data_IF_080427482225
#
_entry.id   IF_080427482225
#
_cell.length_a   1.000
_cell.length_b   1.000
_cell.length_c   1.000
_cell.angle_alpha   90.00
_cell.angle_beta   90.00
_cell.angle_gamma   90.00
#
_symmetry.space_group_name_H-M   'P 1'
#
loop_
_entity.id
_entity.type
_entity.pdbx_description
1 polymer ?
#
# COMPACT_ATOMS: atom_id res chain seq x y z
N UNK A 1 -65.59 29.53 4.16
CA UNK A 1 -64.72 29.99 4.86
C UNK A 1 -64.23 28.99 6.09
N UNK A 2 -62.87 28.36 5.89
CA UNK A 2 -62.86 27.54 6.91
C UNK A 2 -62.37 28.68 8.69
N UNK A 3 -62.35 28.14 9.64
CA UNK A 3 -62.39 29.29 10.75
C UNK A 3 -60.69 28.75 11.19
N UNK A 4 -59.90 30.00 11.66
CA UNK A 4 -58.49 30.44 12.30
C UNK A 4 -58.71 28.44 12.45
N UNK A 5 -59.18 28.52 13.71
CA UNK A 5 -59.07 27.32 14.13
C UNK A 5 -58.65 25.70 13.55
N UNK A 6 -59.73 26.31 12.28
CA UNK A 6 -59.72 24.60 11.44
C UNK A 6 -58.38 24.49 10.72
N UNK A 7 -57.77 25.90 10.39
CA UNK A 7 -56.59 26.01 9.39
C UNK A 7 -55.33 25.75 10.66
N UNK A 8 -55.41 26.09 11.80
CA UNK A 8 -54.18 25.45 12.92
C UNK A 8 -54.28 23.77 12.86
N UNK A 9 -55.60 23.50 13.25
CA UNK A 9 -55.75 22.01 13.39
C UNK A 9 -55.16 21.19 11.59
N UNK A 10 -55.96 21.54 10.40
CA UNK A 10 -54.97 21.21 9.15
C UNK A 10 -53.60 21.00 9.10
N UNK A 11 -52.76 22.38 9.39
CA UNK A 11 -51.38 22.57 9.20
C UNK A 11 -51.20 21.70 10.36
N UNK A 12 -51.35 21.48 12.02
CA UNK A 12 -50.74 20.70 13.12
C UNK A 12 -50.74 19.44 11.73
N UNK A 13 -52.10 19.04 11.48
CA UNK A 13 -52.00 17.14 10.70
C UNK A 13 -50.75 16.95 9.96
N UNK A 14 -50.90 18.08 8.92
CA UNK A 14 -49.84 17.90 7.79
C UNK A 14 -48.24 17.38 8.09
N UNK A 15 -48.38 18.43 9.75
CA UNK A 15 -46.74 18.46 9.84
C UNK A 15 -46.33 17.32 10.79
N UNK A 16 -47.26 16.77 11.40
CA UNK A 16 -47.35 15.39 12.38
C UNK A 16 -46.99 14.34 11.06
N UNK A 17 -47.85 14.50 10.05
CA UNK A 17 -47.95 13.09 8.75
C UNK A 17 -46.66 13.27 8.41
N UNK A 18 -46.08 14.58 7.67
CA UNK A 18 -44.83 14.99 7.42
C UNK A 18 -43.46 14.19 7.95
N UNK A 19 -43.79 14.43 9.20
CA UNK A 19 -42.50 13.83 10.30
C UNK A 19 -42.42 12.63 10.62
N UNK A 20 -43.91 11.78 10.77
CA UNK A 20 -43.97 10.25 10.61
C UNK A 20 -43.42 9.95 9.12
N UNK A 21 -43.82 10.61 8.20
CA UNK A 21 -43.19 9.93 6.40
C UNK A 21 -41.60 10.10 6.61
N UNK A 22 -41.14 11.47 7.07
CA UNK A 22 -39.66 11.07 6.65
C UNK A 22 -39.13 10.26 8.06
N UNK A 23 -39.74 10.21 9.38
CA UNK A 23 -39.25 9.21 9.98
C UNK A 23 -39.09 7.93 9.51
N UNK A 24 -40.54 7.40 9.03
CA UNK A 24 -40.58 5.95 8.21
C UNK A 24 -39.25 5.78 7.08
N UNK A 25 -39.82 6.60 5.90
CA UNK A 25 -38.63 6.70 4.98
C UNK A 25 -37.16 6.71 5.53
N UNK A 26 -36.58 7.44 6.60
CA UNK A 26 -35.29 6.99 7.21
C UNK A 26 -35.38 5.77 7.75
N UNK A 27 -36.12 4.83 8.66
CA UNK A 27 -35.79 3.65 8.79
C UNK A 27 -36.18 2.76 7.76
N UNK A 28 -36.60 2.71 7.10
CA UNK A 28 -36.62 2.09 6.16
C UNK A 28 -35.10 2.17 4.88
N UNK A 29 -34.57 3.38 5.00
CA UNK A 29 -33.44 3.37 4.33
C UNK A 29 -32.23 3.08 5.01
N UNK A 30 -32.60 2.98 6.31
CA UNK A 30 -31.49 2.49 7.43
C UNK A 30 -31.15 1.18 7.41
N UNK A 31 -32.69 0.57 7.44
CA UNK A 31 -32.18 -1.05 7.62
C UNK A 31 -32.09 -1.72 5.75
N UNK A 32 -33.20 -0.81 4.86
CA UNK A 32 -32.77 -1.40 3.45
C UNK A 32 -31.37 -1.17 2.43
N UNK A 33 -30.74 -0.47 3.13
CA UNK A 33 -29.75 0.29 2.54
C UNK A 33 -27.72 0.33 3.31
N UNK A 34 -27.47 -1.36 3.58
CA UNK A 34 -26.17 -0.93 4.45
C UNK A 34 -25.29 -0.16 4.23
N UNK A 35 -24.86 0.37 3.14
CA UNK A 35 -23.85 1.16 2.81
C UNK A 35 -24.13 2.76 2.84
N UNK A 36 -25.60 3.45 3.07
CA UNK A 36 -25.30 4.01 3.86
C UNK A 36 -25.55 4.39 5.03
N UNK A 37 -25.58 3.40 6.06
CA UNK A 37 -25.29 3.63 7.54
C UNK A 37 -23.89 3.05 7.70
N UNK A 38 -23.40 2.72 6.51
CA UNK A 38 -21.41 2.46 6.63
C UNK A 38 -21.38 1.18 7.36
N UNK A 39 -22.41 0.71 7.85
CA UNK A 39 -22.30 -1.15 7.91
C UNK A 39 -21.76 -1.61 6.77
N UNK A 40 -20.66 -2.26 6.81
CA UNK A 40 -19.61 -2.66 5.67
C UNK A 40 -20.47 -4.24 6.01
N UNK A 41 -20.64 -4.88 4.62
CA UNK A 41 -21.04 -5.97 4.45
C UNK A 41 -20.04 -7.02 5.24
N UNK A 42 -19.86 -7.73 5.65
CA UNK A 42 -19.04 -8.50 6.59
C UNK A 42 -18.21 -9.78 5.64
N UNK A 43 -17.50 -9.10 5.29
CA UNK A 43 -16.08 -10.31 4.37
C UNK A 43 -15.89 -11.54 5.30
N UNK A 44 -15.93 -12.55 3.94
CA UNK A 44 -15.32 -13.64 4.91
C UNK A 44 -14.46 -13.80 5.61
N UNK A 45 -13.60 -12.62 6.10
CA UNK A 45 -12.44 -12.08 6.73
C UNK A 45 -12.61 -11.81 7.61
N UNK A 46 -13.83 -11.23 7.83
CA UNK A 46 -14.48 -10.22 8.82
C UNK A 46 -15.15 -11.23 9.75
N UNK A 47 -15.45 -12.68 9.60
CA UNK A 47 -16.02 -13.45 10.50
C UNK A 47 -14.74 -14.04 11.37
N UNK A 48 -13.55 -13.97 10.51
CA UNK A 48 -12.24 -14.43 11.84
C UNK A 48 -11.90 -13.23 12.51
N UNK A 49 -12.31 -12.29 12.02
CA UNK A 49 -11.93 -10.84 12.92
C UNK A 49 -11.13 -11.50 14.20
N UNK A 50 -12.58 -11.85 14.91
CA UNK A 50 -12.08 -11.80 16.19
C UNK A 50 -11.03 -12.90 17.22
N UNK A 51 -10.65 -13.71 15.92
CA UNK A 51 -9.85 -15.05 16.16
C UNK A 51 -8.53 -14.55 15.69
N UNK A 52 -8.16 -13.10 14.83
CA UNK A 52 -6.97 -12.55 14.86
C UNK A 52 -6.26 -11.86 15.90
N UNK A 53 -4.70 -11.38 15.96
CA UNK A 53 -3.87 -11.42 16.76
C UNK A 53 -4.04 -9.63 16.82
N UNK A 54 -4.76 -9.13 18.03
CA UNK A 54 -4.95 -7.36 18.62
C UNK A 54 -4.26 -7.27 19.48
N UNK A 55 -4.47 -6.11 20.32
CA UNK A 55 -3.61 -5.52 21.17
C UNK A 55 -2.12 -5.94 21.20
N UNK A 56 -1.57 -6.20 22.75
CA UNK A 56 -0.74 -7.30 22.37
C UNK A 56 0.05 -8.08 21.49
N UNK A 57 -1.05 -8.68 20.84
CA UNK A 57 0.11 -9.83 19.54
C UNK A 57 0.54 -8.88 18.72
N UNK A 58 -0.36 -7.66 18.15
CA UNK A 58 0.68 -7.03 17.24
C UNK A 58 1.61 -5.55 17.46
N UNK A 59 1.62 -6.05 19.07
CA UNK A 59 2.03 -4.41 19.72
C UNK A 59 3.59 -4.13 18.44
N UNK A 60 4.40 -5.63 17.94
CA UNK A 60 5.44 -5.45 17.47
C UNK A 60 5.69 -4.59 15.72
N UNK A 61 4.26 -4.92 15.37
CA UNK A 61 3.79 -4.03 14.20
C UNK A 61 3.30 -2.97 14.33
N UNK A 62 3.23 -2.36 15.31
CA UNK A 62 2.42 -0.82 15.14
C UNK A 62 3.22 0.21 14.41
N UNK A 63 2.46 1.03 14.34
CA UNK A 63 3.57 2.25 14.13
C UNK A 63 4.38 3.12 15.04
N UNK A 64 4.08 3.45 16.53
CA UNK A 64 4.97 3.71 17.29
C UNK A 64 5.95 2.39 17.27
N UNK A 65 5.83 1.55 17.30
CA UNK A 65 6.89 0.87 17.36
C UNK A 65 7.96 0.98 15.77
N UNK A 66 7.24 1.07 14.76
CA UNK A 66 8.18 1.39 13.17
C UNK A 66 8.86 2.58 13.42
N UNK A 67 8.29 3.67 14.04
CA UNK A 67 8.67 5.12 14.09
C UNK A 67 10.24 4.72 15.07
N UNK A 68 10.19 4.33 15.99
CA UNK A 68 11.41 3.64 17.37
C UNK A 68 12.40 3.46 16.82
N UNK A 69 12.34 1.98 15.60
CA UNK A 69 12.92 1.30 14.96
C UNK A 69 13.71 2.20 13.94
N UNK A 70 12.62 2.79 12.97
CA UNK A 70 13.15 3.77 11.69
C UNK A 70 13.80 5.34 12.87
N UNK A 71 13.50 6.02 13.36
CA UNK A 71 14.86 6.77 14.13
C UNK A 71 16.04 6.71 14.63
N UNK A 72 16.50 5.04 14.09
CA UNK A 72 17.79 4.58 14.53
C UNK A 72 18.64 4.40 13.15
N UNK A 73 17.39 4.52 11.84
CA UNK A 73 18.33 3.97 10.86
C UNK A 73 18.17 5.40 10.08
N UNK A 74 17.22 6.22 9.84
CA UNK A 74 17.03 7.70 9.32
C UNK A 74 17.29 8.74 10.13
N UNK A 75 18.26 9.65 9.64
CA UNK A 75 18.30 10.68 10.63
C UNK A 75 17.10 11.99 10.08
N UNK A 76 17.31 12.54 11.48
CA UNK A 76 16.24 13.27 12.02
C UNK A 76 15.64 14.51 10.65
N UNK A 77 17.46 14.86 9.79
CA UNK A 77 17.47 16.03 8.95
C UNK A 77 16.45 15.07 7.60
N UNK A 78 16.73 14.02 7.37
CA UNK A 78 15.96 13.13 5.95
C UNK A 78 14.72 13.02 6.67
N UNK A 79 14.02 13.01 7.55
CA UNK A 79 12.88 13.22 8.08
C UNK A 79 12.04 13.52 7.33
N UNK A 80 11.00 13.73 6.55
CA UNK A 80 10.37 14.28 5.77
C UNK A 80 8.50 13.71 6.72
N UNK A 81 8.03 15.10 6.22
CA UNK A 81 6.43 14.71 6.75
C UNK A 81 5.65 13.72 5.46
N UNK A 82 5.04 12.85 6.56
CA UNK A 82 3.97 11.41 5.23
C UNK A 82 5.39 10.90 4.73
N UNK A 83 6.52 10.63 5.40
CA UNK A 83 7.54 9.42 5.01
C UNK A 83 7.26 8.23 6.03
N UNK A 84 6.73 6.46 5.28
CA UNK A 84 6.44 5.85 5.78
C UNK A 84 7.37 4.76 7.39
N UNK A 85 7.02 5.04 8.43
CA UNK A 85 8.17 4.59 9.60
C UNK A 85 8.77 3.59 9.55
N UNK A 86 7.88 2.89 8.13
CA UNK A 86 8.69 0.67 8.21
C UNK A 86 7.56 0.70 6.43
N UNK A 87 8.28 -0.61 6.51
CA UNK A 87 6.99 -0.95 5.34
C UNK A 87 5.76 -1.79 5.92
N UNK A 88 4.88 -1.07 4.69
CA UNK A 88 3.45 -0.58 5.57
C UNK A 88 2.53 -2.67 4.91
N UNK A 89 2.04 -2.95 6.16
CA UNK A 89 1.32 -4.30 5.76
C UNK A 89 -0.15 -4.11 5.53
N UNK A 90 -0.22 -3.31 6.08
CA UNK A 90 -1.78 -2.92 6.09
C UNK A 90 -2.38 -2.42 7.40
N UNK A 91 -4.19 -2.81 7.28
CA UNK A 91 -4.95 -2.52 8.31
C UNK A 91 -5.22 -3.48 9.35
N UNK A 92 -4.92 -3.70 10.25
CA UNK A 92 -5.38 -4.57 11.40
C UNK A 92 -7.25 -4.59 10.95
N UNK A 93 -7.87 -5.57 10.99
CA UNK A 93 -9.11 -5.36 10.84
C UNK A 93 -10.24 -5.31 12.01
N UNK A 94 -9.76 -5.86 12.99
CA UNK A 94 -10.56 -5.64 14.60
C UNK A 94 -10.82 -4.15 15.16
N UNK A 95 -9.31 -3.24 15.08
CA UNK A 95 -9.15 -1.90 15.26
C UNK A 95 -9.05 -0.58 13.77
N UNK A 96 -8.79 -1.48 13.29
CA UNK A 96 -8.23 -0.70 11.71
C UNK A 96 -7.11 0.24 12.08
N UNK A 97 -6.27 -0.23 12.80
CA UNK A 97 -4.99 0.42 13.40
C UNK A 97 -3.89 -0.11 11.70
N UNK A 98 -3.06 1.05 11.14
CA UNK A 98 -2.35 0.58 10.14
C UNK A 98 -1.16 -0.09 11.29
N UNK A 99 -0.69 -1.38 10.33
CA UNK A 99 0.56 -2.43 10.34
C UNK A 99 1.83 -1.72 9.86
N UNK A 100 3.05 -1.75 10.41
CA UNK A 100 4.25 -1.86 9.63
C UNK A 100 4.81 -3.08 10.30
N UNK A 101 6.19 -3.32 9.16
CA UNK A 101 7.30 -3.56 9.72
C UNK A 101 8.93 -2.79 9.95
N UNK A 102 9.68 -2.98 10.71
CA UNK A 102 11.14 -2.12 10.32
C UNK A 102 11.60 -2.05 8.89
N UNK A 103 11.78 -1.40 8.47
CA UNK A 103 12.70 -1.26 7.39
C UNK A 103 13.64 -2.18 7.30
N UNK A 104 14.32 -2.76 8.59
CA UNK A 104 15.51 -3.72 8.75
C UNK A 104 14.84 -5.17 8.77
N UNK A 105 13.43 -5.25 9.09
CA UNK A 105 13.10 -6.71 8.69
C UNK A 105 12.55 -7.23 7.52
N UNK A 106 13.08 -8.70 7.33
CA UNK A 106 12.88 -9.29 5.99
C UNK A 106 11.13 -9.75 6.17
N UNK A 107 10.61 -9.16 4.59
CA UNK A 107 9.17 -9.86 5.02
C UNK A 107 9.34 -10.99 3.41
N UNK A 108 8.05 -11.91 3.75
CA UNK A 108 8.27 -12.99 2.59
C UNK A 108 6.73 -12.72 2.57
N UNK A 109 5.96 -12.79 1.33
CA UNK A 109 4.37 -13.04 0.63
C UNK A 109 4.12 -13.97 -0.10
N UNK A 110 3.72 -14.73 0.83
CA UNK A 110 3.21 -15.89 0.01
C UNK A 110 1.96 -16.15 -0.30
N UNK A 111 1.23 -16.06 -1.81
CA UNK A 111 0.49 -15.69 -2.43
C UNK A 111 -0.38 -16.26 -3.46
N UNK A 112 -1.55 -16.92 -4.02
CA UNK A 112 -1.40 -17.13 -5.33
C UNK A 112 -1.00 -16.64 -6.34
N UNK A 113 -1.16 -16.84 -7.40
CA UNK A 113 -1.14 -16.12 -9.18
C UNK A 113 -2.31 -15.45 -8.87
N UNK A 114 -2.13 -14.00 -10.07
CA UNK A 114 -3.28 -12.46 -9.61
C UNK A 114 -3.82 -12.43 -8.00
N UNK A 115 -3.32 -12.97 -7.17
CA UNK A 115 -3.83 -12.45 -5.87
C UNK A 115 -3.70 -10.39 -5.37
N UNK A 116 -2.76 -10.09 -6.46
CA UNK A 116 -2.75 -8.79 -6.13
C UNK A 116 -1.47 -8.07 -5.59
N UNK A 117 -0.56 -9.38 -5.32
CA UNK A 117 0.95 -9.20 -4.63
C UNK A 117 1.81 -8.05 -5.00
N UNK A 118 1.87 -7.91 -6.39
CA UNK A 118 2.70 -6.85 -6.97
C UNK A 118 2.16 -4.97 -6.64
N UNK A 119 0.75 -4.93 -6.89
CA UNK A 119 0.15 -3.81 -6.33
C UNK A 119 -0.48 -3.84 -4.81
N UNK A 120 -0.60 -4.69 -4.32
CA UNK A 120 -0.96 -4.60 -2.49
C UNK A 120 0.66 -4.45 -1.33
N UNK A 121 1.67 -5.05 -2.26
CA UNK A 121 2.64 -5.16 -1.52
C UNK A 121 4.03 -4.76 -2.24
N UNK A 122 4.31 -5.13 -3.60
CA UNK A 122 5.50 -4.50 -3.85
C UNK A 122 5.59 -3.12 -4.13
N UNK A 123 4.29 -2.74 -4.99
CA UNK A 123 4.43 -1.10 -5.15
C UNK A 123 4.36 0.04 -3.94
N UNK A 124 3.63 -0.61 -2.85
CA UNK A 124 3.41 -0.07 -2.16
C UNK A 124 5.31 0.26 -0.94
N UNK A 125 5.44 -0.53 -0.83
CA UNK A 125 7.19 -0.75 -0.81
C UNK A 125 8.06 0.19 -1.23
N UNK A 126 8.17 -0.40 -2.04
CA UNK A 126 8.92 0.40 -3.59
C UNK A 126 8.65 2.04 -3.74
N UNK A 127 7.29 2.71 -3.13
CA UNK A 127 6.77 4.09 -3.00
C UNK A 127 6.94 4.66 -1.53
N UNK A 128 7.09 3.44 -0.36
CA UNK A 128 7.07 3.86 1.05
C UNK A 128 8.43 4.12 1.31
N UNK A 129 9.75 2.98 0.64
CA UNK A 129 10.97 3.20 0.86
C UNK A 129 11.49 4.55 1.11
N UNK A 130 12.23 5.01 1.88
CA UNK A 130 12.80 6.47 2.76
C UNK A 130 14.34 6.35 1.53
N UNK A 131 14.36 5.47 1.40
CA UNK A 131 15.94 6.17 0.41
C UNK A 131 15.94 5.24 -1.04
N UNK A 132 17.34 4.73 -1.22
CA UNK A 132 17.55 4.37 -2.51
C UNK A 132 16.62 2.49 -2.03
N UNK A 133 15.78 2.18 -3.35
CA UNK A 133 15.72 1.13 -3.77
C UNK A 133 15.87 0.18 -4.68
N UNK A 134 15.88 -1.33 -4.27
CA UNK A 134 16.39 -2.00 -5.69
C UNK A 134 15.05 -2.95 -5.88
N UNK A 135 14.43 -2.90 -6.81
CA UNK A 135 12.93 -3.69 -7.39
C UNK A 135 13.89 -4.38 -8.39
N UNK A 136 13.60 -5.56 -8.16
CA UNK A 136 13.52 -7.12 -9.06
C UNK A 136 12.01 -7.54 -10.07
N UNK A 137 11.74 -7.85 -10.81
CA UNK A 137 10.35 -7.98 -11.59
C UNK A 137 10.67 -8.84 -12.66
N UNK A 138 10.12 -9.84 -13.13
CA UNK A 138 10.17 -10.00 -14.53
C UNK A 138 9.08 -9.51 -15.58
N UNK A 139 8.13 -8.58 -14.86
CA UNK A 139 7.28 -7.33 -15.57
C UNK A 139 7.37 -6.00 -15.12
N UNK A 140 7.07 -5.18 -16.04
CA UNK A 140 7.30 -3.92 -15.86
C UNK A 140 6.07 -3.22 -15.07
N UNK A 141 5.31 -4.02 -14.92
CA UNK A 141 4.16 -3.07 -14.06
C UNK A 141 4.82 -2.61 -12.74
N UNK A 142 6.09 -2.67 -11.94
CA UNK A 142 5.94 -2.21 -10.74
C UNK A 142 6.80 -0.93 -11.44
N UNK A 143 7.67 -0.92 -12.22
CA UNK A 143 8.56 0.04 -12.75
C UNK A 143 7.56 1.28 -13.41
N UNK A 144 6.49 1.17 -14.26
CA UNK A 144 5.27 1.88 -15.17
C UNK A 144 4.92 2.50 -14.03
N UNK A 145 4.02 1.60 -12.90
CA UNK A 145 3.66 2.51 -12.05
C UNK A 145 4.59 3.21 -10.63
N UNK A 146 5.45 2.51 -10.52
CA UNK A 146 5.86 3.58 -9.27
C UNK A 146 7.16 4.81 -9.86
N UNK A 147 8.11 4.57 -10.78
CA UNK A 147 9.04 5.59 -11.63
C UNK A 147 8.62 6.91 -11.40
N UNK A 148 7.16 6.88 -11.83
CA UNK A 148 6.56 8.41 -12.26
C UNK A 148 6.66 9.13 -11.00
N UNK A 149 6.04 8.09 -10.26
CA UNK A 149 5.61 9.29 -8.27
C UNK A 149 7.21 9.08 -7.77
N UNK A 150 8.01 7.70 -7.86
CA UNK A 150 9.62 8.10 -7.26
C UNK A 150 9.94 9.61 -7.77
N UNK A 151 9.69 9.86 -9.07
CA UNK A 151 10.60 11.15 -9.52
C UNK A 151 9.93 12.72 -8.98
N UNK A 152 8.55 12.06 -8.63
CA UNK A 152 8.16 13.44 -8.28
C UNK A 152 8.17 13.51 -6.73
N UNK A 153 8.70 12.78 -6.17
CA UNK A 153 9.14 12.61 -4.53
C UNK A 153 10.65 13.14 -4.15
N UNK A 154 11.27 12.72 -5.44
CA UNK A 154 12.60 12.73 -5.32
C UNK A 154 12.96 13.25 -6.41
N UNK A 155 13.04 14.73 -6.85
CA UNK A 155 13.05 15.32 -8.01
C UNK A 155 15.40 15.04 -8.87
N UNK A 156 15.36 14.76 -7.72
CA UNK A 156 17.51 14.91 -7.77
C UNK A 156 17.65 13.34 -7.97
N UNK A 157 16.76 12.39 -7.51
CA UNK A 157 16.67 11.03 -7.70
C UNK A 157 17.05 10.56 -8.92
N UNK A 158 17.55 9.37 -9.58
CA UNK A 158 17.85 9.33 -10.42
C UNK A 158 17.42 8.10 -10.44
N UNK A 159 16.85 6.98 -11.58
CA UNK A 159 15.70 6.09 -11.85
C UNK A 159 16.79 5.37 -12.95
N UNK A 160 17.51 3.92 -12.98
CA UNK A 160 17.77 2.98 -13.23
C UNK A 160 17.26 1.96 -13.36
N UNK A 161 17.49 1.66 -15.08
CA UNK A 161 16.58 0.35 -15.51
C UNK A 161 17.55 -0.69 -16.27
N UNK A 162 17.95 -1.66 -15.40
CA UNK A 162 18.65 -2.90 -16.07
C UNK A 162 17.30 -4.11 -16.72
N UNK A 163 17.55 -3.77 -18.28
CA UNK A 163 16.28 -4.61 -18.87
C UNK A 163 17.10 -5.28 -20.54
N UNK A 164 17.95 -6.18 -19.82
CA UNK A 164 18.38 -6.85 -20.91
C UNK A 164 17.62 -7.57 -22.01
N UNK A 165 16.58 -8.54 -21.37
CA UNK A 165 15.58 -8.95 -22.32
C UNK A 165 14.12 -7.96 -23.16
N UNK A 166 14.43 -6.55 -22.32
CA UNK A 166 12.94 -5.61 -23.16
C UNK A 166 11.85 -5.68 -22.71
N UNK A 167 11.48 -6.51 -21.30
CA UNK A 167 10.30 -6.27 -20.73
C UNK A 167 9.69 -5.43 -20.09
N UNK A 168 10.47 -4.56 -19.38
CA UNK A 168 10.27 -3.19 -19.13
C UNK A 168 9.70 -2.11 -20.09
N UNK A 169 11.12 -1.91 -21.05
CA UNK A 169 10.80 -0.83 -22.21
C UNK A 169 11.39 -1.51 -23.40
N UNK A 170 10.08 -2.01 -23.83
CA UNK A 170 10.57 -2.85 -25.24
C UNK A 170 10.73 -2.20 -26.15
N UNK A 171 10.80 -0.77 -26.45
CA UNK A 171 10.92 -0.30 -27.26
C UNK A 171 11.87 1.15 -27.02
N UNK A 172 12.66 0.46 -26.37
CA UNK A 172 13.90 1.26 -25.77
C UNK A 172 13.80 2.78 -25.91
N UNK A 173 12.59 3.54 -25.24
CA UNK A 173 12.13 4.84 -25.05
C UNK A 173 13.05 5.56 -24.12
N UNK A 174 13.87 4.69 -22.73
CA UNK A 174 14.81 5.70 -21.67
C UNK A 174 15.90 4.66 -22.29
N UNK A 175 17.28 5.41 -22.11
CA UNK A 175 18.61 4.64 -22.11
C UNK A 175 18.52 3.84 -21.28
N UNK A 176 19.17 2.63 -21.35
CA UNK A 176 19.13 1.29 -20.69
C UNK A 176 20.58 1.40 -19.86
N UNK A 177 20.30 1.43 -18.29
CA UNK A 177 21.33 1.07 -17.68
C UNK A 177 22.29 -0.34 -18.46
N UNK A 178 23.50 -0.40 -18.48
CA UNK A 178 24.25 -1.17 -18.68
C UNK A 178 25.39 -1.68 -18.13
N UNK A 179 25.54 -2.67 -17.55
CA UNK A 179 26.57 -3.13 -17.03
C UNK A 179 28.07 -3.65 -17.67
N UNK A 180 29.02 -2.72 -17.64
CA UNK A 180 30.11 -3.56 -18.38
C UNK A 180 31.38 -3.93 -17.56
N UNK A 181 30.56 -5.87 -17.61
CA UNK A 181 31.48 -6.33 -17.04
C UNK A 181 33.00 -6.40 -16.92
N UNK A 182 33.42 -6.27 -18.05
CA UNK A 182 34.78 -6.29 -18.66
C UNK A 182 35.63 -5.23 -18.08
N UNK A 183 34.92 -3.99 -17.91
CA UNK A 183 35.28 -2.22 -17.57
C UNK A 183 35.42 -2.58 -16.26
N UNK A 184 34.98 -3.40 -15.50
CA UNK A 184 35.10 -3.83 -14.01
C UNK A 184 36.20 -5.12 -13.32
N UNK A 185 36.79 -4.96 -14.40
CA UNK A 185 37.79 -6.08 -13.93
C UNK A 185 39.11 -5.27 -13.82
N UNK A 186 39.97 -4.89 -12.58
CA UNK A 186 41.21 -4.96 -12.73
C UNK A 186 42.16 -5.06 -12.08
N UNK A 187 41.76 -6.83 -11.59
CA UNK A 187 42.80 -7.59 -11.24
C UNK A 187 42.62 -8.52 -11.60
N UNK A 188 43.36 -9.84 -11.73
CA UNK A 188 43.18 -11.47 -11.66
C UNK A 188 41.81 -11.89 -10.79
N UNK A 189 42.08 -11.21 -9.77
CA UNK A 189 40.87 -11.47 -8.71
C UNK A 189 39.60 -11.45 -8.51
N UNK A 190 39.57 -9.89 -9.18
CA UNK A 190 38.15 -9.89 -10.16
C UNK A 190 37.53 -10.55 -11.04
N UNK A 191 38.50 -11.27 -11.97
CA UNK A 191 37.93 -11.85 -13.60
C UNK A 191 38.31 -13.43 -12.65
N UNK A 192 38.79 -13.61 -11.36
CA UNK A 192 38.30 -14.45 -10.72
C UNK A 192 36.77 -14.97 -10.60
N UNK A 193 36.42 -13.83 -9.75
CA UNK A 193 35.61 -14.08 -9.03
C UNK A 193 34.28 -13.96 -9.75
N UNK A 194 34.27 -13.07 -11.23
CA UNK A 194 33.25 -12.92 -12.46
C UNK A 194 33.34 -14.50 -12.99
N UNK A 195 34.63 -15.58 -13.09
CA UNK A 195 34.53 -16.73 -13.62
C UNK A 195 33.55 -17.62 -12.86
N UNK A 196 33.72 -17.30 -11.46
CA UNK A 196 33.36 -18.29 -10.64
C UNK A 196 31.58 -17.40 -10.23
N UNK A 197 31.44 -16.92 -10.30
CA UNK A 197 29.82 -16.30 -10.50
C UNK A 197 29.31 -17.02 -11.74
N UNK A 198 29.86 -17.04 -12.92
CA UNK A 198 29.22 -17.10 -13.98
C UNK A 198 29.03 -19.19 -13.79
N UNK A 199 29.80 -19.79 -13.21
CA UNK A 199 30.40 -21.27 -13.38
C UNK A 199 28.99 -21.98 -12.03
N UNK A 200 28.70 -21.07 -10.89
CA UNK A 200 27.82 -20.89 -10.26
C UNK A 200 26.53 -21.04 -11.02
N UNK A 201 26.51 -20.32 -11.75
CA UNK A 201 24.67 -19.75 -12.56
C UNK A 201 24.55 -20.89 -13.24
N UNK A 202 25.83 -21.34 -14.36
CA UNK A 202 25.52 -22.91 -15.11
C UNK A 202 25.16 -23.75 -14.54
N UNK A 203 25.51 -24.22 -13.28
CA UNK A 203 25.24 -25.45 -12.19
C UNK A 203 26.60 -26.23 -12.76
N UNK A 204 27.52 -25.81 -12.71
CA UNK A 204 28.72 -26.30 -13.04
C UNK A 204 29.71 -26.64 -11.64
#
# INVERSE_FOLDING_TARGET
SLTAGQWALAVAVLVVLAVACGVGAWLIASKAVPWATGAKARTRVDVYAPAMGHGEAVEKVTRQRAETMASRLIEADHWRKGMSPGYPLGLNIVDNTSMYTSWEDMAIVLAGPRSGKSLCYAIPAVLSAPGPCLATSNKGDILDVTAPIRRLDHPNGEIWTFDPERIADPNRKSAPWVWDLIASVQSIADAKRIADCWRYASGQ
#
